data_IF_052270359534
#
_entry.id   IF_052270359534
#
_cell.length_a   1.000
_cell.length_b   1.000
_cell.length_c   1.000
_cell.angle_alpha   90.00
_cell.angle_beta   90.00
_cell.angle_gamma   90.00
#
_symmetry.space_group_name_H-M   'P 1'
#
loop_
_entity.id
_entity.type
_entity.pdbx_description
1 polymer ?
#
# COMPACT_ATOMS: atom_id res chain seq x y z
N UNK A 1 -21.75 7.64 -2.09
CA UNK A 1 -22.00 6.32 -2.17
C UNK A 1 -22.58 6.81 -3.61
N UNK A 2 -22.24 6.06 -4.49
CA UNK A 2 -22.53 6.43 -6.64
C UNK A 2 -24.19 6.45 -6.72
N UNK A 3 -24.66 7.74 -6.66
CA UNK A 3 -25.86 7.84 -7.15
C UNK A 3 -25.66 7.69 -9.18
N UNK A 4 -25.64 6.60 -9.39
CA UNK A 4 -25.64 5.96 -11.12
C UNK A 4 -26.56 6.72 -11.35
N UNK A 5 -26.40 7.66 -12.46
CA UNK A 5 -27.44 8.00 -13.31
C UNK A 5 -28.20 7.13 -14.13
N UNK A 6 -29.41 7.27 -14.02
CA UNK A 6 -30.25 6.74 -14.80
C UNK A 6 -30.20 6.99 -16.22
N UNK A 7 -29.33 6.89 -16.50
CA UNK A 7 -29.52 6.72 -17.77
C UNK A 7 -29.06 5.23 -19.00
N UNK A 8 -30.25 4.72 -18.58
CA UNK A 8 -30.86 3.29 -19.17
C UNK A 8 -29.75 2.33 -19.23
N UNK A 9 -29.36 2.02 -18.01
CA UNK A 9 -28.35 0.47 -18.33
C UNK A 9 -29.41 -0.42 -18.67
N UNK A 10 -28.32 -1.21 -19.77
CA UNK A 10 -28.82 -2.10 -20.50
C UNK A 10 -29.52 -3.45 -19.83
N UNK A 11 -30.32 -3.82 -19.94
CA UNK A 11 -30.39 -4.87 -19.40
C UNK A 11 -29.60 -6.18 -19.57
N UNK A 12 -29.12 -6.83 -18.75
CA UNK A 12 -28.15 -7.90 -18.86
C UNK A 12 -27.24 -7.37 -18.99
N UNK A 13 -26.65 -5.97 -18.56
CA UNK A 13 -25.18 -5.39 -17.97
C UNK A 13 -24.30 -5.76 -17.33
N UNK A 14 -23.17 -6.80 -17.68
CA UNK A 14 -22.32 -7.06 -16.41
C UNK A 14 -21.28 -6.37 -15.91
N UNK A 15 -21.40 -6.04 -14.89
CA UNK A 15 -20.52 -5.15 -14.07
C UNK A 15 -19.03 -5.49 -13.82
N UNK A 16 -17.70 -5.04 -14.00
CA UNK A 16 -16.66 -5.49 -13.30
C UNK A 16 -16.05 -4.50 -12.54
N UNK A 17 -15.47 -4.70 -11.37
CA UNK A 17 -15.20 -4.01 -10.05
C UNK A 17 -13.27 -3.74 -10.50
N UNK A 18 -12.64 -2.75 -10.41
CA UNK A 18 -11.27 -2.88 -10.26
C UNK A 18 -10.64 -1.86 -8.87
N UNK A 19 -9.88 -2.10 -8.77
CA UNK A 19 -9.04 -1.03 -7.44
C UNK A 19 -7.84 -1.63 -7.11
N UNK A 20 -6.84 -0.95 -6.66
CA UNK A 20 -5.85 -1.19 -5.82
C UNK A 20 -5.80 -0.87 -4.52
N UNK A 21 -4.87 -1.20 -3.54
CA UNK A 21 -5.09 -1.16 -2.29
C UNK A 21 -6.45 -1.14 -1.59
N UNK A 22 -6.63 -0.36 -0.31
CA UNK A 22 -8.47 0.19 -0.32
C UNK A 22 -9.40 0.14 -0.99
N UNK A 23 -9.41 0.35 -2.34
CA UNK A 23 -10.23 0.15 -3.70
C UNK A 23 -10.20 -0.97 -3.86
N UNK A 24 -9.39 -1.97 -4.34
CA UNK A 24 -9.35 -3.44 -4.40
C UNK A 24 -9.50 -4.13 -3.40
N UNK A 25 -9.56 -3.88 -2.23
CA UNK A 25 -10.00 -4.67 -0.95
C UNK A 25 -11.79 -3.79 -1.15
N UNK A 26 -12.25 -2.95 -1.63
CA UNK A 26 -13.64 -2.74 -2.21
C UNK A 26 -14.29 -3.13 -3.20
N UNK A 27 -13.72 -4.03 -4.24
CA UNK A 27 -13.81 -4.19 -5.38
C UNK A 27 -13.92 -5.47 -5.12
N UNK A 28 -13.44 -6.45 -4.42
CA UNK A 28 -13.55 -7.57 -3.61
C UNK A 28 -14.70 -7.89 -2.82
N UNK A 29 -15.16 -6.81 -2.14
CA UNK A 29 -16.23 -6.87 -1.20
C UNK A 29 -17.59 -6.99 -2.32
N UNK A 30 -17.40 -5.59 -2.97
CA UNK A 30 -18.60 -5.27 -3.80
C UNK A 30 -18.93 -6.86 -4.54
N UNK A 31 -18.07 -7.44 -4.93
CA UNK A 31 -17.91 -8.76 -5.98
C UNK A 31 -18.71 -9.93 -5.02
N UNK A 32 -18.00 -9.82 -3.63
CA UNK A 32 -19.17 -10.91 -2.70
C UNK A 32 -20.10 -10.60 -2.25
N UNK A 33 -20.30 -9.63 -1.52
CA UNK A 33 -21.58 -8.88 -0.89
C UNK A 33 -22.62 -8.77 -2.19
N UNK A 34 -22.43 -8.52 -3.15
CA UNK A 34 -23.18 -7.94 -4.34
C UNK A 34 -22.80 -9.06 -5.49
N UNK A 35 -22.94 -10.15 -5.22
CA UNK A 35 -22.56 -11.16 -6.71
C UNK A 35 -24.01 -11.19 -7.67
N UNK A 36 -24.56 -10.73 -7.61
CA UNK A 36 -25.97 -10.57 -8.74
C UNK A 36 -26.30 -8.96 -9.38
N UNK A 37 -25.26 -7.86 -8.90
CA UNK A 37 -24.66 -6.74 -9.42
C UNK A 37 -23.21 -6.37 -10.13
N UNK A 38 -22.48 -7.27 -9.39
CA UNK A 38 -21.00 -7.05 -9.73
C UNK A 38 -21.15 -8.65 -10.05
N UNK A 39 -20.49 -8.67 -11.21
CA UNK A 39 -20.05 -10.24 -11.99
C UNK A 39 -19.20 -10.17 -11.61
N UNK A 40 -17.90 -9.15 -11.77
CA UNK A 40 -16.30 -9.86 -11.23
C UNK A 40 -15.38 -8.93 -10.97
N UNK A 41 -14.64 -9.09 -10.23
CA UNK A 41 -13.40 -8.01 -9.27
C UNK A 41 -12.09 -8.36 -9.63
N UNK A 42 -11.58 -7.11 -9.59
CA UNK A 42 -9.76 -7.37 -9.93
C UNK A 42 -9.16 -6.71 -8.77
N UNK A 43 -8.78 -7.21 -7.30
CA UNK A 43 -8.13 -6.83 -6.19
C UNK A 43 -6.88 -6.82 -5.93
N UNK A 44 -6.22 -5.93 -6.75
CA UNK A 44 -4.86 -5.64 -6.30
C UNK A 44 -4.33 -4.87 -5.06
N UNK A 45 -3.19 -5.68 -4.84
CA UNK A 45 -2.81 -4.94 -3.61
C UNK A 45 -3.37 -4.31 -1.95
N UNK A 46 -4.65 -5.63 -2.15
CA UNK A 46 -5.69 -5.20 -0.94
C UNK A 46 -5.69 -6.01 0.26
N UNK A 47 -5.25 -4.75 1.11
CA UNK A 47 -4.93 -5.49 2.68
C UNK A 47 -6.44 -5.91 3.00
N UNK A 48 -6.86 -7.18 2.98
CA UNK A 48 -8.39 -7.84 3.27
C UNK A 48 -8.46 -7.93 4.76
N UNK A 49 -7.38 -8.79 5.77
CA UNK A 49 -7.43 -8.88 6.89
C UNK A 49 -7.62 -7.51 7.44
N UNK A 50 -8.19 -6.67 7.86
CA UNK A 50 -8.72 -5.81 8.82
C UNK A 50 -8.10 -6.27 10.05
N UNK A 51 -7.40 -5.85 10.93
CA UNK A 51 -7.08 -5.63 12.41
C UNK A 51 -6.18 -4.21 12.64
N UNK A 52 -6.04 -4.26 13.98
CA UNK A 52 -6.23 -2.64 14.64
C UNK A 52 -4.27 -2.74 14.52
N UNK A 53 -3.97 -4.08 14.96
CA UNK A 53 -1.91 -3.91 15.28
C UNK A 53 -1.41 -4.36 13.84
N UNK A 54 -0.99 -4.03 12.95
CA UNK A 54 -0.37 -4.36 12.05
C UNK A 54 1.30 -4.19 11.98
N UNK A 55 2.15 -4.71 12.36
CA UNK A 55 3.87 -4.45 12.59
C UNK A 55 4.49 -5.80 11.20
N UNK A 56 3.77 -6.39 10.28
CA UNK A 56 4.10 -7.15 9.20
C UNK A 56 4.59 -5.62 8.52
N UNK A 57 3.76 -4.51 8.28
CA UNK A 57 3.91 -3.62 7.48
C UNK A 57 5.64 -3.19 7.27
N UNK A 58 6.11 -2.95 8.63
CA UNK A 58 7.58 -2.98 8.82
C UNK A 58 8.64 -3.58 8.46
N UNK A 59 8.28 -4.98 9.21
CA UNK A 59 8.91 -6.39 9.29
C UNK A 59 8.94 -7.21 7.54
N UNK A 60 8.00 -6.25 6.50
CA UNK A 60 8.19 -6.43 4.94
C UNK A 60 8.93 -5.49 4.35
N UNK A 61 8.88 -4.03 4.60
CA UNK A 61 10.38 -3.19 4.61
C UNK A 61 11.50 -4.11 4.97
N UNK A 62 11.51 -4.47 5.96
CA UNK A 62 12.89 -4.91 6.08
C UNK A 62 13.35 -6.38 5.25
N UNK A 63 12.35 -7.05 4.83
CA UNK A 63 12.57 -7.87 3.55
C UNK A 63 12.98 -7.67 2.54
N UNK A 64 12.11 -6.19 2.00
CA UNK A 64 12.25 -5.62 0.59
C UNK A 64 13.82 -5.33 0.40
N UNK A 65 14.26 -4.57 1.76
CA UNK A 65 15.53 -4.19 1.49
C UNK A 65 16.84 -5.46 1.82
N UNK A 66 16.18 -6.34 1.71
CA UNK A 66 17.44 -7.34 1.51
C UNK A 66 16.88 -8.40 0.26
N UNK A 67 16.23 -7.84 -0.07
CA UNK A 67 15.68 -8.81 -1.59
C UNK A 67 16.35 -8.66 -2.56
N UNK A 68 17.07 -9.16 -3.24
CA UNK A 68 17.91 -8.65 -4.29
C UNK A 68 17.18 -8.67 -5.75
N UNK A 69 16.06 -9.57 -5.74
CA UNK A 69 15.40 -9.17 -7.05
C UNK A 69 15.37 -7.25 -7.33
N UNK A 70 15.12 -6.52 -6.17
CA UNK A 70 14.69 -5.05 -6.30
C UNK A 70 16.19 -4.50 -5.74
N UNK A 71 17.07 -4.73 -5.80
CA UNK A 71 18.74 -4.55 -5.42
C UNK A 71 18.69 -3.99 -3.82
N UNK A 72 18.23 -4.85 -3.43
CA UNK A 72 18.14 -5.25 -1.77
C UNK A 72 19.47 -6.02 -1.28
N UNK A 73 19.90 -5.86 0.13
CA UNK A 73 21.15 -6.71 0.24
C UNK A 73 20.84 -6.40 1.96
N UNK A 74 21.12 -8.04 2.44
CA UNK A 74 21.72 -8.15 3.79
C UNK A 74 22.51 -7.02 4.78
N UNK A 75 23.39 -6.29 4.21
CA UNK A 75 24.15 -5.40 4.80
C UNK A 75 23.51 -4.04 4.39
N UNK A 76 23.25 -3.77 3.72
CA UNK A 76 22.11 -2.49 3.57
C UNK A 76 21.00 -2.28 4.77
N UNK A 77 20.15 -3.65 4.79
CA UNK A 77 19.27 -3.95 6.11
C UNK A 77 20.23 -3.61 7.10
N UNK A 78 21.28 -4.56 7.44
CA UNK A 78 22.18 -3.83 8.79
C UNK A 78 21.88 -2.85 9.20
N UNK A 79 22.83 -1.74 7.94
CA UNK A 79 22.81 -0.48 8.16
C UNK A 79 21.73 0.13 8.88
N UNK A 80 20.60 0.26 8.58
CA UNK A 80 19.75 0.68 9.08
C UNK A 80 19.19 0.32 10.05
N UNK A 81 19.78 -1.05 10.83
CA UNK A 81 18.73 -1.21 11.94
C UNK A 81 20.29 -0.85 12.86
N UNK A 82 21.28 -1.08 12.51
CA UNK A 82 22.32 -0.47 13.47
C UNK A 82 22.35 0.49 13.64
N UNK A 83 22.04 1.90 12.70
CA UNK A 83 22.11 3.03 12.60
C UNK A 83 20.68 3.73 13.80
N UNK A 84 19.72 2.98 13.75
CA UNK A 84 18.44 3.34 14.42
C UNK A 84 18.99 2.98 15.81
N UNK A 85 19.31 1.84 16.08
CA UNK A 85 20.00 0.91 17.47
C UNK A 85 20.66 2.46 18.11
N UNK A 86 22.09 2.88 17.13
CA UNK A 86 22.74 3.78 17.51
C UNK A 86 22.24 5.05 18.09
N UNK A 87 21.35 5.40 16.60
CA UNK A 87 20.46 7.15 17.32
C UNK A 87 19.62 6.61 18.93
N UNK A 88 19.30 5.58 18.95
CA UNK A 88 18.63 5.26 20.34
C UNK A 88 19.26 5.41 21.60
N UNK A 89 20.63 4.53 21.00
CA UNK A 89 21.71 4.26 22.49
C UNK A 89 21.99 6.00 22.74
N UNK A 90 22.24 6.60 21.56
CA UNK A 90 23.05 7.98 21.66
C UNK A 90 21.55 9.18 22.49
N UNK A 91 20.67 9.12 22.24
CA UNK A 91 19.61 9.88 23.25
C UNK A 91 19.47 9.21 24.62
N UNK A 92 19.39 7.68 24.72
CA UNK A 92 19.58 7.39 26.08
C UNK A 92 20.72 7.87 27.18
N UNK A 93 21.36 8.02 26.56
CA UNK A 93 22.66 8.89 27.25
C UNK A 93 22.67 10.38 27.30
N UNK A 94 21.45 10.59 26.96
CA UNK A 94 21.03 11.95 27.23
C UNK A 94 22.44 12.97 25.80
N UNK A 95 22.71 12.51 24.97
CA UNK A 95 23.28 13.14 23.53
C UNK A 95 22.42 14.16 22.50
N UNK A 96 21.50 14.62 23.28
CA UNK A 96 20.38 15.31 22.04
C UNK A 96 20.58 15.91 21.55
N UNK A 97 21.73 17.14 21.88
CA UNK A 97 22.23 18.23 21.01
C UNK A 97 22.96 17.05 19.59
N UNK A 98 23.50 16.21 20.23
CA UNK A 98 24.43 15.79 18.94
C UNK A 98 23.86 15.16 18.09
N UNK A 99 22.39 14.58 18.43
CA UNK A 99 21.39 14.00 17.25
C UNK A 99 20.79 14.83 16.63
N UNK A 100 20.25 15.96 17.08
CA UNK A 100 19.67 17.12 16.55
C UNK A 100 20.67 17.76 15.68
N UNK A 101 21.96 18.16 15.83
CA UNK A 101 22.62 18.73 15.05
C UNK A 101 23.12 17.29 13.50
N UNK A 102 23.10 16.86 14.36
CA UNK A 102 23.30 15.56 12.52
C UNK A 102 22.21 15.33 11.98
N UNK A 103 20.90 14.86 12.69
CA UNK A 103 19.77 14.97 11.69
C UNK A 103 19.27 16.41 11.38
N UNK A 104 19.85 17.98 12.01
CA UNK A 104 19.64 18.84 11.29
C UNK A 104 17.93 19.23 12.19
N UNK A 105 18.04 18.90 12.95
CA UNK A 105 16.70 19.38 13.87
C UNK A 105 16.39 20.57 14.27
N UNK A 106 15.70 21.47 14.06
CA UNK A 106 15.51 23.01 14.70
C UNK A 106 15.24 23.46 15.92
N UNK A 107 15.18 22.71 16.86
CA UNK A 107 15.23 22.17 18.50
C UNK A 107 16.00 20.98 18.73
N UNK A 108 17.03 20.53 19.76
CA UNK A 108 17.14 20.33 20.17
C UNK A 108 16.50 19.35 21.27
N UNK A 109 15.80 20.18 21.91
CA UNK A 109 15.16 20.29 22.72
C UNK A 109 13.67 19.47 22.64
N UNK A 110 13.36 19.31 21.78
CA UNK A 110 12.53 18.43 21.21
C UNK A 110 12.36 17.10 21.65
N UNK A 111 13.53 16.74 21.70
CA UNK A 111 14.18 15.21 21.58
C UNK A 111 14.20 14.97 23.52
N UNK A 112 13.71 15.90 24.47
CA UNK A 112 13.62 15.69 25.83
C UNK A 112 12.21 15.19 25.91
N UNK A 113 11.15 15.30 24.79
CA UNK A 113 9.80 14.99 25.15
C UNK A 113 9.80 13.35 24.37
N UNK A 114 9.21 12.35 25.35
CA UNK A 114 9.17 10.50 24.58
C UNK A 114 8.17 10.56 23.88
N UNK A 115 7.15 11.65 23.21
CA UNK A 115 6.23 11.40 22.28
C UNK A 115 7.35 11.90 21.53
N UNK A 116 7.96 12.72 20.88
CA UNK A 116 8.39 13.37 19.92
C UNK A 116 9.67 12.17 19.51
N UNK A 117 10.37 11.45 20.82
CA UNK A 117 11.28 10.20 20.09
C UNK A 117 10.73 9.60 19.84
N UNK A 118 9.67 9.00 20.52
CA UNK A 118 8.90 7.69 19.37
C UNK A 118 8.32 7.99 18.05
N UNK A 119 7.99 9.51 17.84
CA UNK A 119 7.54 9.89 16.40
C UNK A 119 9.04 9.99 15.50
N UNK A 120 10.09 10.46 16.14
CA UNK A 120 11.87 9.98 15.66
C UNK A 120 11.97 9.20 15.06
N UNK A 121 11.77 8.30 15.89
CA UNK A 121 12.77 6.91 16.00
C UNK A 121 11.36 5.91 15.09
N UNK A 122 10.02 5.80 15.30
CA UNK A 122 8.92 4.36 15.33
C UNK A 122 8.60 4.59 13.94
N UNK A 123 8.78 5.14 12.74
CA UNK A 123 8.43 5.31 11.85
C UNK A 123 9.70 5.92 11.08
N UNK A 124 10.80 5.57 11.30
CA UNK A 124 12.21 5.32 10.75
C UNK A 124 12.67 6.98 10.78
N UNK A 125 13.92 7.22 10.46
CA UNK A 125 14.63 8.52 10.56
C UNK A 125 14.90 9.00 9.01
N UNK A 126 14.54 7.70 8.00
CA UNK A 126 14.67 7.69 6.59
C UNK A 126 13.50 7.15 6.16
N UNK A 127 13.16 7.25 4.80
CA UNK A 127 11.76 6.50 4.49
C UNK A 127 12.48 5.44 3.87
N UNK A 128 11.69 4.38 3.70
CA UNK A 128 12.20 3.08 2.87
C UNK A 128 11.00 2.98 1.50
N UNK A 129 11.29 3.14 0.66
CA UNK A 129 10.03 3.28 -0.55
C UNK A 129 9.67 1.97 -1.17
N UNK A 130 9.13 0.98 0.18
CA UNK A 130 8.47 -0.46 -0.44
C UNK A 130 7.26 -0.26 -1.04
N UNK A 131 7.08 0.71 0.08
CA UNK A 131 5.44 0.69 -0.96
C UNK A 131 5.35 1.65 -2.20
N UNK A 132 6.50 2.32 -2.67
CA UNK A 132 6.64 3.05 -3.80
C UNK A 132 7.67 2.05 -4.99
N UNK A 133 7.98 1.65 -4.25
CA UNK A 133 9.30 1.40 -5.16
C UNK A 133 9.01 1.06 -6.58
N UNK A 134 10.08 2.22 -7.32
CA UNK A 134 9.54 2.17 -8.95
C UNK A 134 11.50 1.61 -9.00
N UNK A 135 11.15 0.70 -9.82
CA UNK A 135 12.81 0.63 -10.82
C UNK A 135 13.09 1.69 -11.59
N UNK A 136 12.11 2.71 -12.57
CA UNK A 136 12.09 3.30 -13.58
C UNK A 136 12.16 5.08 -13.03
N UNK A 137 11.93 5.03 -11.13
CA UNK A 137 11.90 6.77 -10.66
C UNK A 137 13.53 7.48 -11.57
N UNK A 138 13.64 8.52 -10.99
CA UNK A 138 14.52 9.17 -12.01
C UNK A 138 15.52 9.73 -10.63
N UNK A 139 14.74 10.19 -9.18
CA UNK A 139 15.57 10.64 -7.77
C UNK A 139 16.71 9.28 -7.08
N UNK A 140 17.51 10.02 -6.55
CA UNK A 140 18.58 9.18 -5.82
C UNK A 140 18.08 8.41 -4.90
N UNK A 141 16.66 8.40 -4.54
CA UNK A 141 16.40 7.58 -2.72
C UNK A 141 14.80 6.82 -3.22
N UNK A 142 13.99 7.35 -4.41
CA UNK A 142 12.90 6.40 -4.95
C UNK A 142 12.89 5.12 -4.98
N UNK A 143 13.67 4.14 -4.68
CA UNK A 143 13.76 2.97 -4.81
C UNK A 143 15.03 2.53 -4.02
N UNK A 144 14.76 0.92 -3.88
CA UNK A 144 15.05 0.41 -3.13
C UNK A 144 16.86 0.15 -3.67
N UNK A 145 17.25 -0.26 -4.76
CA UNK A 145 18.47 -0.17 -5.00
C UNK A 145 19.48 0.85 -4.79
N UNK A 146 18.61 1.66 -5.03
CA UNK A 146 19.21 3.17 -4.65
C UNK A 146 19.81 3.76 -3.36
N UNK A 147 18.67 3.52 -2.65
CA UNK A 147 18.75 3.35 -1.01
C UNK A 147 19.77 2.56 -0.45
N UNK A 148 20.05 1.22 -0.93
CA UNK A 148 20.88 0.40 -1.02
C UNK A 148 22.03 0.72 -1.43
N UNK A 149 22.23 1.14 -2.36
CA UNK A 149 23.70 1.78 -2.72
C UNK A 149 24.50 2.94 -2.14
N UNK A 150 23.10 3.56 -2.12
CA UNK A 150 23.49 5.12 -1.10
C UNK A 150 24.35 4.43 0.31
N UNK A 151 23.55 3.56 1.02
CA UNK A 151 23.97 3.77 2.25
C UNK A 151 25.14 2.92 1.90
N UNK A 152 25.97 1.97 1.02
CA UNK A 152 26.97 0.97 0.75
C UNK A 152 27.72 1.74 0.44
N UNK A 153 27.71 2.99 -0.26
CA UNK A 153 28.79 3.83 -0.54
C UNK A 153 29.07 4.84 0.77
N UNK A 154 28.14 5.64 1.46
CA UNK A 154 27.93 6.37 2.67
C UNK A 154 29.04 5.10 3.84
N UNK A 155 28.67 3.96 3.71
CA UNK A 155 29.45 2.97 4.75
C UNK A 155 30.76 2.19 4.49
N UNK A 156 30.95 1.90 2.99
CA UNK A 156 32.00 1.13 3.22
C UNK A 156 33.14 1.72 2.11
N UNK A 157 32.74 3.15 1.53
CA UNK A 157 33.53 3.95 0.51
C UNK A 157 34.14 4.63 1.51
N UNK A 158 32.79 5.94 1.85
CA UNK A 158 33.40 6.91 3.02
C UNK A 158 33.50 6.98 4.24
N UNK A 159 33.29 5.91 4.90
CA UNK A 159 33.67 4.99 6.33
C UNK A 159 33.03 5.90 6.99
N UNK A 160 31.49 6.27 6.53
CA UNK A 160 30.49 6.71 7.99
C UNK A 160 30.43 5.70 8.58
N UNK A 161 29.73 6.37 10.18
CA UNK A 161 29.08 5.29 10.71
C UNK A 161 27.61 5.06 10.22
N UNK A 162 27.16 4.13 10.73
CA UNK A 162 25.44 3.63 10.34
C UNK A 162 24.77 4.86 10.88
N UNK A 163 24.52 5.74 11.92
CA UNK A 163 24.15 6.73 12.09
C UNK A 163 24.01 7.69 11.26
N UNK A 164 25.28 8.38 11.08
CA UNK A 164 25.73 8.93 10.18
C UNK A 164 24.71 9.04 9.07
N UNK A 165 25.73 7.89 8.23
CA UNK A 165 24.57 7.28 6.60
C UNK A 165 23.41 7.43 7.13
N UNK A 166 22.50 7.14 7.91
CA UNK A 166 21.28 7.55 7.74
C UNK A 166 21.06 8.76 7.89
N UNK A 167 21.42 9.78 8.65
CA UNK A 167 21.61 11.01 8.49
C UNK A 167 21.60 12.12 7.51
N UNK A 168 22.43 11.21 6.62
CA UNK A 168 22.97 11.85 5.21
C UNK A 168 21.42 11.82 4.14
N UNK A 169 21.29 10.19 4.53
CA UNK A 169 19.89 10.14 3.54
C UNK A 169 18.85 10.80 3.35
N UNK A 170 18.63 10.80 5.14
CA UNK A 170 17.34 11.69 5.83
C UNK A 170 17.52 12.85 5.12
N UNK A 171 18.69 13.70 5.52
CA UNK A 171 18.56 15.40 4.74
C UNK A 171 18.20 15.39 3.39
N UNK A 172 19.15 14.32 2.68
CA UNK A 172 18.64 14.39 0.56
C UNK A 172 17.23 14.14 0.80
N UNK A 173 16.63 12.85 1.73
CA UNK A 173 14.92 12.77 1.38
C UNK A 173 14.47 14.23 1.87
N UNK A 174 14.79 14.89 2.47
CA UNK A 174 14.19 15.98 3.04
C UNK A 174 13.93 17.25 1.87
N UNK A 175 15.15 17.37 1.46
CA UNK A 175 15.53 17.97 0.32
C UNK A 175 15.07 18.25 -0.59
N UNK A 176 14.77 16.40 -1.09
CA UNK A 176 14.45 16.38 -2.47
C UNK A 176 12.56 16.12 -2.27
N UNK A 177 11.79 16.18 -1.01
CA UNK A 177 10.67 16.40 -0.93
C UNK A 177 9.96 18.02 -0.97
N UNK A 178 10.92 18.70 -0.63
CA UNK A 178 10.78 20.42 -0.08
C UNK A 178 11.24 21.16 -1.37
N UNK A 179 11.79 20.40 -2.08
CA UNK A 179 11.75 21.00 -3.58
C UNK A 179 13.24 22.50 -3.19
N UNK A 180 14.48 22.15 -3.30
CA UNK A 180 15.45 23.39 -3.26
C UNK A 180 15.14 23.83 -1.70
N UNK A 181 15.28 22.78 -0.64
CA UNK A 181 15.24 23.40 0.46
C UNK A 181 16.12 24.38 1.12
N UNK A 182 16.19 25.79 1.35
CA UNK A 182 16.92 26.82 1.73
C UNK A 182 17.97 25.84 3.06
N UNK A 183 18.89 26.62 3.19
CA UNK A 183 20.21 26.48 4.56
C UNK A 183 19.28 26.74 5.86
N UNK A 184 17.99 27.43 5.78
CA UNK A 184 17.47 27.73 7.22
C UNK A 184 16.02 26.13 7.45
N UNK A 185 15.99 25.44 6.25
CA UNK A 185 15.00 24.46 6.40
C UNK A 185 16.03 23.44 7.18
N UNK A 186 15.49 23.20 8.68
CA UNK A 186 15.56 22.55 9.48
C UNK A 186 14.23 21.32 9.71
N UNK A 187 14.48 20.03 10.06
CA UNK A 187 13.24 19.40 10.48
C UNK A 187 12.85 19.66 11.74
N UNK A 188 11.44 19.49 12.10
CA UNK A 188 10.32 20.08 13.49
C UNK A 188 9.89 18.25 13.59
N UNK A 189 10.18 18.26 15.11
CA UNK A 189 9.84 17.08 15.50
C UNK A 189 9.00 18.04 16.98
N UNK A 190 7.81 17.86 16.60
CA UNK A 190 6.64 18.20 17.48
C UNK A 190 5.34 17.49 17.67
N UNK A 191 5.31 16.35 18.15
CA UNK A 191 4.22 15.30 18.43
C UNK A 191 2.55 15.92 18.02
N UNK A 192 2.61 17.58 18.99
CA UNK A 192 1.18 18.01 19.62
C UNK A 192 1.25 19.18 18.05
N UNK A 193 2.27 19.17 16.82
CA UNK A 193 2.21 19.93 15.79
C UNK A 193 1.35 18.62 14.97
N UNK A 194 1.83 17.15 14.91
CA UNK A 194 1.75 16.25 14.13
C UNK A 194 0.08 16.45 14.58
N UNK A 195 -0.33 16.28 15.95
CA UNK A 195 -1.87 16.10 16.19
C UNK A 195 -2.65 16.91 16.06
N UNK A 196 -2.15 18.32 15.78
CA UNK A 196 -2.89 19.09 15.77
C UNK A 196 -3.28 19.25 14.02
N UNK A 197 -2.07 19.12 13.29
CA UNK A 197 -2.66 18.87 11.91
C UNK A 197 -3.72 18.17 11.80
N UNK A 198 -3.61 16.75 11.99
CA UNK A 198 -4.62 15.80 11.97
C UNK A 198 -5.56 16.31 12.15
N UNK A 199 -5.79 16.95 13.55
CA UNK A 199 -7.55 17.23 13.72
C UNK A 199 -7.64 18.96 13.36
N UNK A 200 -6.80 19.21 12.09
CA UNK A 200 -7.13 20.42 11.43
C UNK A 200 -8.19 20.09 10.30
N UNK A 201 -8.76 21.40 9.32
CA UNK A 201 -9.25 21.47 8.14
C UNK A 201 -8.17 21.29 6.72
N UNK A 202 -7.09 21.47 6.86
CA UNK A 202 -5.92 20.94 6.20
C UNK A 202 -6.01 19.48 5.69
N UNK A 203 -5.78 18.73 6.83
CA UNK A 203 -5.76 17.56 6.68
C UNK A 203 -7.39 17.01 6.22
N UNK A 204 -8.23 17.46 5.68
CA UNK A 204 -9.60 17.17 5.74
C UNK A 204 -9.64 17.32 4.29
N UNK A 205 -8.55 18.21 3.44
CA UNK A 205 -8.33 18.65 2.42
C UNK A 205 -7.84 17.86 1.49
N UNK A 206 -7.07 17.35 1.80
CA UNK A 206 -6.08 16.28 1.20
C UNK A 206 -6.29 14.99 1.86
N UNK A 207 -7.44 14.50 2.23
CA UNK A 207 -7.96 13.41 2.43
C UNK A 207 -7.37 12.61 3.61
N UNK A 208 -6.04 12.95 3.97
CA UNK A 208 -5.57 12.12 5.24
C UNK A 208 -6.21 12.03 6.61
N UNK A 209 -7.09 13.19 6.97
CA UNK A 209 -8.00 12.48 8.49
C UNK A 209 -9.09 12.42 7.85
N UNK A 210 -9.76 12.26 6.91
CA UNK A 210 -11.00 11.28 6.12
C UNK A 210 -10.14 9.75 6.34
N UNK A 211 -9.17 9.46 6.07
CA UNK A 211 -8.37 8.05 6.35
C UNK A 211 -7.96 7.48 7.58
N UNK A 212 -7.48 8.91 8.36
CA UNK A 212 -7.57 8.39 10.03
C UNK A 212 -8.68 7.84 10.61
N UNK A 213 -9.89 8.94 9.94
CA UNK A 213 -11.20 8.68 10.48
C UNK A 213 -11.90 7.03 10.19
N UNK A 214 -11.26 6.81 9.26
CA UNK A 214 -11.60 4.88 8.67
C UNK A 214 -10.58 4.03 9.41
N UNK A 215 -9.44 4.66 9.57
CA UNK A 215 -8.54 3.48 10.83
C UNK A 215 -9.31 3.47 11.63
N UNK A 216 -9.61 4.71 12.63
CA UNK A 216 -9.91 4.73 13.46
C UNK A 216 -11.43 3.85 14.25
N UNK A 217 -12.16 4.18 13.13
CA UNK A 217 -13.63 3.36 13.17
C UNK A 217 -14.04 2.41 12.52
N UNK A 218 -12.85 1.77 11.42
CA UNK A 218 -13.11 0.65 10.60
C UNK A 218 -12.38 -0.66 10.56
N UNK A 219 -11.06 -0.21 10.23
CA UNK A 219 -9.83 -0.65 9.69
C UNK A 219 -8.63 -0.97 10.65
N UNK A 220 -8.47 -0.10 10.93
CA UNK A 220 -7.01 -0.30 12.03
C UNK A 220 -6.30 0.28 11.06
N UNK A 221 -5.26 -0.82 10.96
CA UNK A 221 -3.99 -0.69 10.38
C UNK A 221 -2.58 -0.35 10.92
N UNK A 222 -2.56 0.11 12.37
CA UNK A 222 -1.45 0.59 13.04
C UNK A 222 -0.35 0.10 12.69
N UNK A 223 0.40 0.47 11.76
CA UNK A 223 1.97 0.08 11.19
C UNK A 223 2.68 0.08 12.03
N UNK A 224 2.62 -0.59 13.71
CA UNK A 224 3.56 0.04 14.91
C UNK A 224 5.30 -1.06 14.47
N UNK A 225 6.19 -0.46 15.91
CA UNK A 225 7.38 -0.75 15.40
C UNK A 225 7.97 -1.59 16.77
N UNK A 226 7.65 -2.36 17.29
CA UNK A 226 7.59 -2.97 18.47
C UNK A 226 8.46 -3.43 18.87
N UNK A 227 9.21 -3.44 20.10
CA UNK A 227 10.82 -3.90 20.71
C UNK A 227 10.98 -5.38 20.20
N UNK A 228 10.03 -6.40 20.33
CA UNK A 228 9.99 -7.60 19.88
C UNK A 228 9.95 -8.15 18.45
N UNK A 229 9.37 -7.08 17.39
CA UNK A 229 9.20 -7.24 16.06
C UNK A 229 10.50 -6.93 14.75
N UNK A 230 10.09 -6.95 14.11
CA UNK A 230 11.55 -7.50 13.21
C UNK A 230 11.45 -5.98 12.28
N UNK A 231 10.82 -4.86 12.76
CA UNK A 231 11.14 -3.83 12.23
C UNK A 231 12.34 -3.47 12.23
N UNK A 232 12.56 -2.30 10.86
CA UNK A 232 14.07 -2.05 10.91
C UNK A 232 14.53 -1.30 11.53
N UNK A 233 13.26 -0.10 12.39
CA UNK A 233 13.78 1.40 12.60
C UNK A 233 14.14 1.13 14.47
N UNK A 234 13.46 2.31 14.69
CA UNK A 234 13.64 2.57 16.30
C UNK A 234 12.44 1.34 16.98
N UNK A 235 12.82 0.43 17.19
CA UNK A 235 12.29 -1.13 18.11
C UNK A 235 11.62 -0.49 19.14
N UNK A 236 10.43 -0.06 19.51
CA UNK A 236 9.88 -0.49 20.84
C UNK A 236 9.75 1.33 20.68
N UNK A 237 9.67 2.23 19.73
CA UNK A 237 9.18 3.39 19.37
C UNK A 237 8.12 3.69 18.83
N UNK A 238 7.64 3.39 18.70
CA UNK A 238 6.52 3.38 17.57
C UNK A 238 5.08 1.95 18.12
N UNK A 239 4.41 2.35 19.14
CA UNK A 239 3.44 1.12 19.77
C UNK A 239 2.15 1.97 19.48
N UNK A 240 0.94 1.32 19.83
CA UNK A 240 -0.31 1.56 19.71
C UNK A 240 -0.94 2.51 20.54
N UNK A 241 -0.54 3.08 21.54
CA UNK A 241 -0.66 3.99 22.06
C UNK A 241 -1.16 5.15 21.30
N UNK A 242 -0.08 5.53 20.33
CA UNK A 242 0.29 6.76 19.51
C UNK A 242 -1.03 7.00 18.49
N UNK A 243 -1.37 5.55 17.80
CA UNK A 243 -2.30 5.53 17.07
C UNK A 243 -3.97 5.63 17.75
N UNK A 244 -4.09 5.33 19.31
CA UNK A 244 -4.71 6.00 19.96
C UNK A 244 -5.12 7.21 20.07
N UNK A 245 -4.21 8.09 20.28
CA UNK A 245 -3.79 9.17 20.81
C UNK A 245 -4.31 10.14 19.92
N UNK A 246 -4.03 9.83 18.53
CA UNK A 246 -4.64 10.67 17.13
C UNK A 246 -5.41 10.47 17.19
N UNK A 247 -6.71 8.93 16.96
CA UNK A 247 -7.92 9.05 16.93
C UNK A 247 -9.07 9.53 18.62
N UNK A 248 -8.23 9.58 19.73
CA UNK A 248 -8.73 10.54 20.60
C UNK A 248 -9.24 11.80 20.65
N UNK A 249 -7.98 12.20 20.15
CA UNK A 249 -7.71 14.07 19.86
C UNK A 249 -8.44 14.46 18.52
N UNK A 250 -8.59 13.76 17.61
CA UNK A 250 -9.36 13.71 16.38
C UNK A 250 -10.73 13.55 16.28
N UNK A 251 -11.01 12.40 17.05
CA UNK A 251 -12.09 11.95 17.18
C UNK A 251 -12.67 11.74 18.33
N UNK A 252 -12.29 11.96 19.13
CA UNK A 252 -12.91 11.83 20.74
C UNK A 252 -12.79 9.74 21.04
N UNK A 253 -12.29 9.28 20.31
CA UNK A 253 -12.66 7.49 19.94
C UNK A 253 -11.32 7.49 20.93
N UNK A 254 -11.88 6.44 21.81
CA UNK A 254 -10.39 5.66 23.30
C UNK A 254 -9.85 4.64 22.33
N UNK A 255 -8.81 4.40 23.02
CA UNK A 255 -8.65 2.38 22.74
C UNK A 255 -9.56 1.69 22.40
N UNK A 256 -10.81 1.38 23.72
CA UNK A 256 -11.52 0.63 23.47
C UNK A 256 -12.84 0.50 22.78
N UNK A 257 -13.11 1.34 22.19
CA UNK A 257 -13.69 2.07 21.28
C UNK A 257 -13.36 1.84 19.80
N UNK A 258 -11.87 2.20 19.37
CA UNK A 258 -11.14 1.85 18.23
C UNK A 258 -11.66 0.16 18.23
N UNK A 259 -10.50 -0.34 19.04
CA UNK A 259 -10.80 -2.42 19.05
C UNK A 259 -12.48 -2.65 18.86
N UNK A 260 -13.13 -2.18 19.45
CA UNK A 260 -14.82 -2.60 19.10
C UNK A 260 -15.02 -2.14 17.96
N UNK A 261 -14.68 -1.43 17.34
CA UNK A 261 -14.92 -0.69 16.17
C UNK A 261 -14.59 -1.85 14.77
N UNK A 262 -13.20 -1.75 15.14
CA UNK A 262 -12.03 -2.80 13.91
C UNK A 262 -12.60 -4.16 13.95
N UNK A 263 -13.14 -4.53 15.34
CA UNK A 263 -13.40 -5.80 15.35
C UNK A 263 -15.05 -6.10 14.68
N UNK A 264 -15.64 -5.27 14.80
CA UNK A 264 -17.40 -5.06 14.61
C UNK A 264 -17.14 -5.71 12.68
N UNK A 265 -16.10 -4.51 12.28
CA UNK A 265 -15.92 -4.27 10.42
C UNK A 265 -14.79 -5.81 10.00
N UNK A 266 -14.06 -6.41 10.91
CA UNK A 266 -13.62 -7.71 10.97
C UNK A 266 -14.41 -8.56 10.97
N UNK A 267 -15.57 -8.87 11.71
CA UNK A 267 -16.48 -9.64 12.06
C UNK A 267 -17.55 -9.99 10.56
N UNK A 268 -17.61 -8.39 10.41
CA UNK A 268 -18.67 -8.48 9.33
C UNK A 268 -18.02 -8.61 8.00
N UNK A 269 -16.42 -8.28 7.79
CA UNK A 269 -16.13 -8.60 6.18
C UNK A 269 -15.06 -9.53 6.30
N UNK A 270 -15.06 -10.54 6.82
CA UNK A 270 -13.92 -11.41 7.25
C UNK A 270 -13.39 -12.30 5.77
N UNK A 271 -12.05 -11.62 5.79
CA UNK A 271 -10.88 -12.79 4.74
C UNK A 271 -11.48 -13.66 5.05
N UNK A 272 -11.71 -14.81 6.25
CA UNK A 272 -12.28 -16.23 5.63
C UNK A 272 -12.83 -16.77 5.27
N UNK A 273 -14.25 -15.33 4.82
CA UNK A 273 -15.21 -15.59 4.80
C UNK A 273 -15.25 -15.25 3.28
N UNK A 274 -14.53 -14.30 2.67
CA UNK A 274 -13.81 -14.51 1.16
C UNK A 274 -13.22 -15.44 0.74
N UNK A 275 -12.26 -16.04 0.86
CA UNK A 275 -11.05 -16.92 0.94
C UNK A 275 -12.52 -18.33 0.38
N UNK A 276 -12.91 -18.60 1.34
CA UNK A 276 -13.64 -19.62 1.47
C UNK A 276 -15.18 -19.72 0.66
N UNK A 277 -15.95 -18.53 0.28
CA UNK A 277 -17.04 -18.57 -0.54
C UNK A 277 -17.27 -17.13 -1.31
N UNK A 278 -16.11 -16.74 -1.95
CA UNK A 278 -16.28 -15.69 -3.31
C UNK A 278 -15.65 -16.34 -4.24
N UNK A 279 -16.33 -15.86 -5.24
CA UNK A 279 -15.88 -16.65 -6.74
C UNK A 279 -15.92 -15.30 -7.53
N UNK A 280 -15.50 -15.40 -8.84
CA UNK A 280 -15.39 -14.58 -9.54
C UNK A 280 -14.72 -13.05 -9.06
N UNK A 281 -13.10 -12.98 -8.15
CA UNK A 281 -12.31 -12.53 -7.81
C UNK A 281 -11.05 -12.52 -8.26
N UNK A 282 -10.60 -12.27 -8.69
CA UNK A 282 -8.97 -11.90 -9.48
C UNK A 282 -8.05 -11.16 -8.12
N UNK A 283 -7.42 -11.58 -7.38
CA UNK A 283 -6.47 -11.05 -6.33
C UNK A 283 -5.23 -10.94 -7.00
N UNK A 284 -4.35 -9.53 -7.09
CA UNK A 284 -2.92 -9.53 -7.87
C UNK A 284 -2.32 -9.18 -6.89
N UNK A 285 -1.30 -9.46 -6.58
CA UNK A 285 -0.50 -8.92 -5.32
C UNK A 285 1.35 -8.72 -5.96
N UNK A 286 2.00 -7.51 -5.03
CA UNK A 286 3.33 -7.83 -5.15
C UNK A 286 4.00 -8.29 -4.36
N UNK A 287 5.28 -8.87 -4.45
CA UNK A 287 5.65 -9.25 -3.47
C UNK A 287 6.59 -8.53 -2.70
N UNK A 288 7.06 -7.25 -3.35
CA UNK A 288 7.57 -6.12 -2.47
C UNK A 288 6.35 -4.96 -2.21
N UNK A 289 5.27 -5.56 -2.03
CA UNK A 289 4.21 -4.63 -1.46
C UNK A 289 4.23 -4.88 0.00
N UNK A 290 4.66 -4.34 1.04
CA UNK A 290 4.43 -4.76 2.53
C UNK A 290 2.43 -4.27 3.03
N UNK A 291 2.07 -4.23 2.17
CA UNK A 291 0.30 -4.52 2.39
C UNK A 291 -0.29 -5.83 1.83
N UNK A 292 1.03 -6.72 1.20
CA UNK A 292 0.84 -8.00 0.77
C UNK A 292 0.67 -8.78 1.91
N UNK A 293 0.90 -8.41 3.20
CA UNK A 293 0.85 -9.45 4.06
C UNK A 293 -0.43 -9.52 4.49
N UNK A 294 -1.62 -8.78 4.53
CA UNK A 294 -2.67 -8.39 4.94
C UNK A 294 -3.53 -9.10 3.87
N UNK A 295 -2.79 -9.61 2.51
CA UNK A 295 -4.01 -10.10 1.65
C UNK A 295 -4.87 -11.38 1.05
N UNK A 296 -5.37 -11.85 0.29
CA UNK A 296 -6.07 -12.96 0.45
C UNK A 296 -4.78 -13.68 0.36
N UNK A 297 -4.37 -14.51 1.12
CA UNK A 297 -3.19 -15.31 0.95
C UNK A 297 -3.10 -17.00 0.62
N UNK A 298 -5.30 -17.25 -0.19
CA UNK A 298 -5.26 -18.87 0.15
C UNK A 298 -6.39 -18.30 -0.64
N UNK A 299 -6.93 -19.44 -1.66
CA UNK A 299 -8.58 -19.11 -2.19
C UNK A 299 -8.65 -20.46 -3.26
N UNK A 300 -9.79 -20.74 -3.33
CA UNK A 300 -10.21 -21.55 -4.68
C UNK A 300 -9.90 -21.23 -5.67
N UNK A 301 -8.48 -21.58 -6.33
CA UNK A 301 -7.85 -21.07 -7.22
C UNK A 301 -8.54 -21.07 -9.07
N UNK A 302 -9.97 -21.81 -9.04
CA UNK A 302 -10.72 -22.16 -9.84
C UNK A 302 -11.93 -21.10 -10.12
N UNK A 303 -12.23 -20.49 -8.72
CA UNK A 303 -13.28 -19.63 -8.59
C UNK A 303 -12.44 -17.91 -7.78
N UNK A 304 -11.57 -18.10 -7.49
CA UNK A 304 -10.59 -16.72 -6.80
C UNK A 304 -9.31 -16.75 -7.07
N UNK A 305 -8.67 -17.04 -8.55
CA UNK A 305 -7.40 -16.86 -7.93
C UNK A 305 -6.84 -15.65 -8.07
N UNK A 306 -5.42 -16.46 -7.53
CA UNK A 306 -4.32 -15.40 -6.94
C UNK A 306 -3.28 -15.21 -7.54
N UNK A 307 -2.96 -14.12 -7.73
CA UNK A 307 -1.40 -13.65 -8.67
C UNK A 307 -0.37 -13.05 -8.02
N UNK A 308 0.71 -13.31 -7.86
CA UNK A 308 1.71 -12.75 -7.53
C UNK A 308 2.89 -12.24 -8.42
N UNK A 309 3.18 -11.08 -8.51
CA UNK A 309 4.05 -10.24 -9.14
C UNK A 309 5.36 -9.90 -9.03
N UNK A 310 5.93 -10.58 -9.16
CA UNK A 310 7.63 -10.54 -8.73
C UNK A 310 8.32 -9.01 -9.32
N UNK A 311 9.01 -9.07 -8.01
CA UNK A 311 9.26 -7.59 -7.95
C UNK A 311 8.46 -6.17 -8.06
N UNK A 312 7.31 -6.17 -7.47
CA UNK A 312 6.38 -5.52 -8.30
C UNK A 312 6.19 -4.86 -7.09
N UNK A 313 5.81 -3.73 -6.48
CA UNK A 313 5.50 -2.69 -5.22
C UNK A 313 4.00 -2.90 -5.55
N UNK A 314 3.44 -1.70 -4.79
CA UNK A 314 1.92 -1.25 -4.62
C UNK A 314 1.13 -1.35 -5.52
N UNK A 315 0.60 -2.08 -6.44
CA UNK A 315 -0.31 -2.68 -7.15
C UNK A 315 0.33 -2.16 -8.91
N UNK A 316 1.87 -2.54 -8.81
CA UNK A 316 2.53 -1.39 -9.88
C UNK A 316 2.04 -1.61 -11.23
N UNK A 317 1.51 -2.72 -11.75
CA UNK A 317 1.22 -3.30 -12.37
C UNK A 317 -0.15 -2.51 -13.35
N UNK A 318 -1.06 -1.43 -12.49
CA UNK A 318 -1.98 -0.43 -13.03
C UNK A 318 -1.52 0.43 -13.42
N UNK A 319 -0.60 0.57 -13.07
CA UNK A 319 0.09 1.74 -13.97
C UNK A 319 -0.08 1.81 -15.43
N UNK A 320 -0.06 3.21 -16.02
CA UNK A 320 0.19 2.88 -17.90
C UNK A 320 1.20 2.57 -18.66
N UNK A 321 1.25 1.26 -19.53
CA UNK A 321 2.48 0.86 -19.83
C UNK A 321 3.57 1.81 -20.60
N UNK A 322 4.77 1.12 -20.02
CA UNK A 322 5.75 1.93 -19.97
C UNK A 322 6.93 0.84 -20.63
N UNK A 323 7.91 1.14 -21.37
CA UNK A 323 8.76 0.41 -22.15
C UNK A 323 9.47 -0.06 -21.12
N UNK A 324 9.99 0.06 -19.54
CA UNK A 324 10.60 -0.26 -18.33
C UNK A 324 9.91 -1.53 -18.28
N UNK A 325 8.60 -1.71 -18.46
CA UNK A 325 8.05 -2.62 -17.72
C UNK A 325 8.46 -4.24 -17.78
N UNK A 326 8.62 -4.94 -16.52
CA UNK A 326 9.75 -6.28 -16.32
C UNK A 326 8.54 -7.19 -17.11
N UNK A 327 8.39 -8.16 -16.87
CA UNK A 327 7.79 -9.43 -17.70
C UNK A 327 6.76 -9.35 -16.55
N UNK A 328 7.47 -10.19 -15.50
CA UNK A 328 5.92 -10.08 -14.80
C UNK A 328 4.83 -9.27 -14.53
N UNK A 329 5.28 -7.76 -14.77
CA UNK A 329 4.30 -6.46 -15.18
C UNK A 329 3.17 -6.95 -16.13
N UNK A 330 4.30 -7.48 -17.14
CA UNK A 330 2.98 -7.76 -18.12
C UNK A 330 2.45 -8.79 -18.38
N UNK A 331 2.44 -9.62 -17.89
CA UNK A 331 2.11 -10.98 -17.49
C UNK A 331 0.82 -11.03 -16.53
N UNK A 332 1.03 -9.87 -15.78
CA UNK A 332 0.13 -9.59 -14.57
C UNK A 332 -0.68 -8.94 -15.24
N UNK A 333 -0.73 -8.44 -16.43
CA UNK A 333 -2.03 -7.47 -17.01
C UNK A 333 -2.50 -8.36 -18.08
N UNK A 334 -1.42 -9.06 -18.86
CA UNK A 334 -2.25 -10.19 -19.58
C UNK A 334 -2.99 -11.01 -19.02
N UNK A 335 -2.92 -11.35 -17.76
CA UNK A 335 -3.50 -12.75 -16.66
C UNK A 335 -4.79 -11.70 -16.60
N UNK A 336 -4.88 -10.52 -15.92
CA UNK A 336 -6.38 -9.88 -15.29
C UNK A 336 -7.09 -9.83 -17.04
N UNK A 337 -6.16 -9.37 -18.41
CA UNK A 337 -7.27 -9.20 -19.19
C UNK A 337 -7.97 -10.84 -19.35
N UNK A 338 -7.46 -11.70 -19.76
CA UNK A 338 -8.05 -13.14 -20.06
C UNK A 338 -8.40 -13.38 -19.39
N UNK A 339 -8.40 -13.05 -17.82
CA UNK A 339 -9.54 -13.52 -16.61
C UNK A 339 -10.80 -13.05 -16.80
N UNK A 340 -10.82 -12.17 -16.83
CA UNK A 340 -12.21 -11.06 -17.31
C UNK A 340 -12.94 -11.25 -18.07
N UNK A 341 -11.95 -11.77 -19.34
CA UNK A 341 -12.58 -12.33 -21.05
C UNK A 341 -13.31 -13.63 -20.61
N UNK A 342 -12.53 -14.10 -19.74
CA UNK A 342 -12.72 -15.43 -19.61
C UNK A 342 -14.39 -15.57 -18.84
N UNK A 343 -14.38 -14.86 -17.79
CA UNK A 343 -15.57 -14.56 -16.89
C UNK A 343 -16.75 -13.88 -17.47
N UNK A 344 -16.24 -12.92 -18.17
CA UNK A 344 -17.14 -12.54 -19.43
C UNK A 344 -17.86 -12.87 -20.73
N UNK A 345 -17.48 -14.17 -20.86
CA UNK A 345 -17.98 -15.34 -21.86
C UNK A 345 -18.64 -16.16 -21.02
N UNK A 346 -18.44 -16.88 -20.14
CA UNK A 346 -19.07 -18.02 -19.52
C UNK A 346 -20.88 -17.72 -19.33
N UNK A 347 -21.21 -17.20 -18.99
CA UNK A 347 -22.69 -16.75 -18.83
C UNK A 347 -23.51 -16.33 -20.35
N UNK A 348 -22.76 -16.34 -21.43
CA UNK A 348 -23.03 -15.94 -22.93
C UNK A 348 -23.79 -17.21 -23.12
N UNK A 349 -22.81 -18.44 -23.03
CA UNK A 349 -23.41 -19.47 -23.53
C UNK A 349 -24.17 -20.62 -23.26
N UNK A 350 -24.59 -20.69 -21.53
CA UNK A 350 -25.68 -20.76 -21.14
C UNK A 350 -26.97 -20.66 -21.27
N UNK A 351 -27.19 -19.28 -22.20
CA UNK A 351 -28.41 -18.75 -23.15
C UNK A 351 -28.63 -19.52 -24.69
N UNK A 352 -28.00 -20.21 -25.10
CA UNK A 352 -27.34 -20.36 -26.44
C UNK A 352 -27.95 -22.06 -26.42
N UNK A 353 -28.08 -22.76 -25.37
CA UNK A 353 -28.61 -24.33 -25.34
C UNK A 353 -29.76 -24.08 -25.38
N UNK A 354 -30.10 -23.49 -24.56
CA UNK A 354 -31.32 -23.24 -24.22
C UNK A 354 -32.64 -22.88 -25.28
N UNK A 355 -31.85 -22.77 -26.56
CA UNK A 355 -33.05 -22.55 -27.01
C UNK A 355 -32.65 -23.27 -29.05
N UNK A 356 -32.03 -24.52 -28.78
CA UNK A 356 -31.78 -25.12 -30.07
C UNK A 356 -33.08 -26.17 -30.56
N UNK A 357 -35.02 -25.60 -30.69
CA UNK A 357 -35.67 -26.87 -31.01
C UNK A 357 -35.75 -26.12 -32.50
N UNK A 358 -35.17 -26.33 -33.35
CA UNK A 358 -36.30 -26.43 -34.56
C UNK A 358 -36.28 -24.96 -35.50
N UNK A 359 -35.00 -24.67 -36.09
CA UNK A 359 -35.37 -24.08 -38.23
C UNK A 359 -34.40 -24.88 -38.63
N UNK A 360 -35.25 -25.10 -39.85
CA UNK A 360 -34.73 -25.57 -40.96
C UNK A 360 -33.12 -24.58 -41.32
N UNK A 361 -32.22 -25.38 -42.07
CA UNK A 361 -30.93 -24.60 -42.11
C UNK A 361 -30.80 -24.27 -43.85
N UNK A 362 -31.42 -23.24 -44.29
CA UNK A 362 -31.30 -22.73 -45.31
C UNK A 362 -31.65 -20.79 -45.51
N UNK A 363 -31.57 -20.50 -44.51
CA UNK A 363 -31.71 -19.28 -44.90
C UNK A 363 -30.36 -18.30 -43.74
N UNK A 364 -29.26 -18.64 -44.13
CA UNK A 364 -28.26 -17.60 -43.56
C UNK A 364 -27.22 -17.63 -44.60
N UNK A 365 -26.94 -16.85 -45.80
CA UNK A 365 -26.47 -16.24 -46.51
C UNK A 365 -27.47 -15.19 -47.12
N UNK A 366 -26.75 -13.60 -46.51
CA UNK A 366 -27.16 -12.35 -46.75
C UNK A 366 -27.53 -11.86 -45.71
N UNK A 367 -26.40 -11.23 -44.90
CA UNK A 367 -26.07 -10.15 -44.28
C UNK A 367 -25.11 -10.34 -43.34
N UNK A 368 -24.08 -10.37 -43.65
CA UNK A 368 -22.82 -9.81 -43.53
C UNK A 368 -21.83 -9.12 -44.63
N UNK A 369 -22.24 -7.79 -44.71
CA UNK A 369 -21.49 -6.67 -45.39
C UNK A 369 -21.91 -5.43 -45.30
N UNK A 370 -21.73 -5.17 -43.79
CA UNK A 370 -21.05 -3.44 -43.80
C UNK A 370 -20.91 -3.15 -42.29
N UNK A 371 -20.26 -2.04 -42.58
CA UNK A 371 -19.88 -1.64 -41.03
C UNK A 371 -18.73 -2.32 -40.16
N UNK A 372 -17.59 -2.52 -40.48
CA UNK A 372 -16.37 -2.64 -40.41
C UNK A 372 -15.15 -1.17 -40.10
N UNK A 373 -15.48 -0.40 -38.97
CA UNK A 373 -14.63 0.93 -38.87
C UNK A 373 -15.46 1.88 -37.71
N UNK A 374 -14.71 1.52 -36.32
CA UNK A 374 -14.60 2.24 -35.21
C UNK A 374 -13.30 2.91 -34.96
N UNK A 375 -12.80 3.54 -35.38
CA UNK A 375 -11.90 4.61 -34.88
C UNK A 375 -11.47 4.76 -33.50
N UNK A 376 -10.50 4.53 -32.56
CA UNK A 376 -10.36 5.11 -31.48
C UNK A 376 -9.60 6.25 -31.86
N UNK A 377 -10.34 7.60 -31.49
CA UNK A 377 -9.71 8.64 -30.85
C UNK A 377 -10.01 8.69 -29.72
N UNK A 378 -8.80 8.82 -28.79
CA UNK A 378 -8.14 9.58 -27.70
C UNK A 378 -9.65 9.62 -26.95
N UNK A 379 -9.16 9.12 -25.90
CA UNK A 379 -9.39 9.71 -24.28
C UNK A 379 -8.25 9.07 -23.72
#
# INVERSE_FOLDING_TARGET
>A
FVAFQQKSLLPDTKWVTFGGSYPGFMAAWARHLFPTQIHAAVSSSAPIQIQVHFPGYKEHQAWDMQYDIVGGRQDCLQVVMDGHAAIADTLRHGNYQYVADLFGLCDATALLDEANVDMFLGDGVMDIPAQTNDPSCDDVTCNIEKVCEMLMDLTLVRNLSAMEALAEVAILQRDIWNGDASDDDCLIVDWNETLAYLASDEAQEDGTRSWLWQTCTEVGYYQTCLKDSLCPFGRGYHELWMDYEMCQVCFGLNSTQVQANVAATRDHYSRTDIQNTGSRILSVQGDVDPWSVLSITAGNESTMPLHWVEGASHHFWTHPSLPTDTQAIKDARDLIYLKIMEWLREDSDVVTEGNANHQNPQQRVQQQQDDTEIKFDKL
#
